data_IF_165495782164
#
_entry.id   IF_165495782164
#
_cell.length_a   1.000
_cell.length_b   1.000
_cell.length_c   1.000
_cell.angle_alpha   90.00
_cell.angle_beta   90.00
_cell.angle_gamma   90.00
#
_symmetry.space_group_name_H-M   'P 1'
#
loop_
_entity.id
_entity.type
_entity.pdbx_description
1 polymer ?
#
# COMPACT_ATOMS: atom_id res chain seq x y z
N UNK A 1 -48.03 44.32 -2.55
CA UNK A 1 -47.25 43.38 -3.21
C UNK A 1 -46.11 43.33 -3.27
N UNK A 2 -45.53 42.96 -1.97
CA UNK A 2 -43.62 42.78 -2.00
C UNK A 2 -43.11 41.82 -2.45
N UNK A 3 -43.64 40.36 -2.87
CA UNK A 3 -42.99 39.21 -3.05
C UNK A 3 -42.19 39.02 -4.35
N UNK A 4 -42.62 39.76 -5.20
CA UNK A 4 -42.32 39.75 -6.41
C UNK A 4 -40.77 39.96 -6.84
N UNK A 5 -40.12 40.61 -5.81
CA UNK A 5 -38.61 40.96 -6.00
C UNK A 5 -37.90 40.07 -5.26
N UNK A 6 -38.20 38.70 -4.48
CA UNK A 6 -37.43 37.71 -4.12
C UNK A 6 -37.58 36.72 -4.81
N UNK A 7 -38.03 36.80 -5.69
CA UNK A 7 -38.13 35.79 -6.82
C UNK A 7 -37.10 36.00 -8.05
N UNK A 8 -37.11 37.41 -8.23
CA UNK A 8 -35.69 37.95 -9.10
C UNK A 8 -34.55 38.29 -8.94
N UNK A 9 -34.84 38.00 -7.64
CA UNK A 9 -33.45 38.15 -6.68
C UNK A 9 -32.28 36.25 -6.52
N UNK A 10 -33.74 35.79 -6.28
CA UNK A 10 -32.76 34.55 -5.86
C UNK A 10 -32.42 33.62 -7.50
N UNK A 11 -34.02 34.12 -8.96
CA UNK A 11 -33.11 33.42 -9.91
C UNK A 11 -31.81 33.87 -10.45
N UNK A 12 -31.37 35.44 -10.94
CA UNK A 12 -30.92 36.08 -11.18
C UNK A 12 -29.15 35.70 -10.47
N UNK A 13 -28.92 35.51 -9.34
CA UNK A 13 -27.78 34.87 -8.52
C UNK A 13 -27.56 33.44 -8.92
N UNK A 14 -28.52 32.90 -9.14
CA UNK A 14 -27.97 31.21 -9.65
C UNK A 14 -27.82 31.05 -11.38
N UNK A 15 -27.98 32.36 -11.80
CA UNK A 15 -27.88 32.31 -13.57
C UNK A 15 -26.34 33.17 -13.86
N UNK A 16 -26.13 33.71 -12.72
CA UNK A 16 -24.29 34.20 -12.22
C UNK A 16 -23.67 33.38 -11.57
N UNK A 17 -23.79 32.05 -11.10
CA UNK A 17 -23.37 31.26 -10.69
C UNK A 17 -22.72 30.35 -11.56
N UNK A 18 -23.60 30.05 -12.69
CA UNK A 18 -23.36 29.42 -13.68
C UNK A 18 -22.06 30.17 -14.80
N UNK A 19 -21.98 31.18 -14.86
CA UNK A 19 -21.13 31.74 -15.78
C UNK A 19 -19.38 31.88 -14.58
N UNK A 20 -19.48 31.84 -13.43
CA UNK A 20 -18.07 31.96 -12.89
C UNK A 20 -17.64 30.24 -12.76
N UNK A 21 -18.30 28.90 -12.86
CA UNK A 21 -17.75 28.07 -12.80
C UNK A 21 -17.47 27.84 -13.73
N UNK A 22 -17.64 28.25 -15.27
CA UNK A 22 -16.22 28.13 -16.23
C UNK A 22 -15.27 28.55 -16.30
N UNK A 23 -14.85 29.61 -15.44
CA UNK A 23 -13.83 30.58 -16.17
C UNK A 23 -12.47 29.96 -15.09
N UNK A 24 -12.43 29.04 -13.71
CA UNK A 24 -11.98 28.49 -13.40
C UNK A 24 -10.69 27.46 -13.36
N UNK A 25 -10.85 26.37 -14.68
CA UNK A 25 -10.52 25.55 -14.76
C UNK A 25 -9.35 25.80 -16.53
N UNK A 26 -8.31 26.25 -16.20
CA UNK A 26 -7.06 26.35 -17.13
C UNK A 26 -5.99 27.34 -17.19
N UNK A 27 -4.86 26.83 -15.90
CA UNK A 27 -3.71 27.71 -15.97
C UNK A 27 -2.78 26.86 -15.26
N UNK A 28 -2.63 25.76 -15.48
CA UNK A 28 -1.30 25.21 -14.60
C UNK A 28 -0.31 25.87 -15.96
N UNK A 29 0.67 26.35 -15.67
CA UNK A 29 1.93 27.02 -16.21
C UNK A 29 2.67 25.54 -15.83
N UNK A 30 2.82 24.63 -16.92
CA UNK A 30 4.05 23.63 -17.04
C UNK A 30 4.96 24.39 -17.79
N UNK A 31 6.24 24.70 -17.27
CA UNK A 31 7.47 25.13 -18.31
C UNK A 31 8.20 23.72 -18.70
N UNK A 32 8.74 23.32 -20.08
CA UNK A 32 9.36 21.99 -20.52
C UNK A 32 10.71 23.08 -20.62
N UNK A 33 11.76 22.19 -19.59
CA UNK A 33 12.94 22.40 -19.69
C UNK A 33 13.81 20.97 -19.36
N UNK A 34 14.27 20.99 -20.65
CA UNK A 34 14.99 19.58 -21.17
C UNK A 34 14.83 19.32 -22.14
N UNK A 35 15.49 18.69 -23.14
CA UNK A 35 15.45 17.71 -24.09
C UNK A 35 17.30 17.12 -23.81
N UNK A 36 17.55 16.06 -24.52
CA UNK A 36 16.83 15.02 -24.40
C UNK A 36 17.87 13.74 -23.89
N UNK A 37 17.56 12.07 -23.31
CA UNK A 37 18.21 11.49 -24.10
C UNK A 37 17.24 10.09 -24.83
N UNK A 38 18.08 9.53 -25.43
CA UNK A 38 17.50 8.11 -26.26
C UNK A 38 17.30 7.07 -25.47
N UNK A 39 16.31 6.29 -25.72
CA UNK A 39 15.32 5.41 -25.16
C UNK A 39 14.23 4.87 -25.77
N UNK A 40 14.77 3.77 -27.02
CA UNK A 40 13.28 3.07 -27.47
C UNK A 40 13.01 2.46 -26.19
N UNK A 41 11.38 2.76 -25.91
CA UNK A 41 10.75 1.80 -25.63
C UNK A 41 9.07 2.06 -26.52
N UNK A 42 8.41 1.33 -27.01
CA UNK A 42 7.56 1.14 -27.42
C UNK A 42 6.24 1.83 -26.77
N UNK A 43 5.57 2.97 -27.03
CA UNK A 43 4.33 4.12 -27.75
C UNK A 43 3.61 3.25 -27.65
N UNK A 44 2.67 2.19 -26.69
CA UNK A 44 1.15 1.87 -26.97
C UNK A 44 0.26 2.95 -27.10
N UNK A 45 0.55 3.70 -28.29
CA UNK A 45 -0.90 4.93 -28.35
C UNK A 45 -1.99 3.76 -27.49
N UNK A 46 -2.63 4.11 -26.90
CA UNK A 46 -4.12 4.60 -26.82
C UNK A 46 -4.69 5.25 -27.08
N UNK A 47 -5.20 5.10 -28.02
CA UNK A 47 -6.56 5.23 -28.96
C UNK A 47 -8.13 5.85 -27.91
N UNK A 48 -8.01 7.21 -27.76
CA UNK A 48 -9.48 7.76 -26.94
C UNK A 48 -10.58 6.37 -27.78
N UNK A 49 -11.06 5.61 -26.73
CA UNK A 49 -12.42 4.85 -26.77
C UNK A 49 -13.13 5.69 -27.14
N UNK A 50 -13.52 5.93 -28.78
CA UNK A 50 -14.78 6.84 -28.86
C UNK A 50 -15.80 5.93 -28.26
N UNK A 51 -16.83 6.46 -27.63
CA UNK A 51 -18.16 5.97 -26.93
C UNK A 51 -19.01 6.14 -28.14
N UNK A 52 -19.13 4.18 -28.31
CA UNK A 52 -19.33 4.07 -28.94
C UNK A 52 -21.16 4.15 -28.83
N UNK A 53 -21.54 4.56 -30.11
CA UNK A 53 -23.13 5.41 -29.53
C UNK A 53 -24.15 4.11 -29.19
N UNK A 54 -23.97 3.49 -27.82
CA UNK A 54 -25.09 2.62 -27.52
C UNK A 54 -26.85 2.96 -28.43
N UNK A 55 -26.71 2.19 -29.50
CA UNK A 55 -28.38 2.30 -30.34
C UNK A 55 -29.39 1.79 -29.68
N UNK A 56 -29.46 0.97 -28.39
CA UNK A 56 -30.05 0.64 -27.64
C UNK A 56 -30.87 1.50 -26.42
N UNK A 57 -29.59 2.11 -25.64
CA UNK A 57 -30.40 3.36 -25.15
C UNK A 57 -30.51 4.47 -26.02
N UNK A 58 -30.11 5.03 -27.37
CA UNK A 58 -30.62 5.76 -28.09
C UNK A 58 -32.69 5.28 -28.91
N UNK A 59 -32.64 4.06 -29.15
CA UNK A 59 -33.84 3.03 -29.30
C UNK A 59 -34.92 3.79 -28.35
N UNK A 60 -34.39 3.13 -27.04
CA UNK A 60 -35.11 3.29 -25.75
C UNK A 60 -35.99 4.69 -25.44
N UNK A 61 -35.09 5.95 -25.66
CA UNK A 61 -35.49 7.16 -25.18
C UNK A 61 -36.40 7.66 -26.16
N UNK A 62 -36.43 7.13 -27.78
CA UNK A 62 -37.23 7.49 -28.44
C UNK A 62 -38.48 7.02 -28.38
N UNK A 63 -38.92 6.12 -28.02
CA UNK A 63 -39.81 5.28 -27.72
C UNK A 63 -40.68 5.50 -26.91
N UNK A 64 -40.08 6.26 -25.37
CA UNK A 64 -40.07 6.62 -23.94
C UNK A 64 -40.63 8.03 -24.51
N UNK A 65 -40.20 8.56 -25.24
CA UNK A 65 -40.52 10.21 -25.99
C UNK A 65 -41.46 10.08 -26.29
N UNK A 66 -41.90 8.92 -27.83
CA UNK A 66 -43.35 7.85 -28.59
C UNK A 66 -44.11 8.38 -27.52
N UNK A 67 -44.04 7.23 -26.72
CA UNK A 67 -45.14 7.63 -25.41
C UNK A 67 -45.73 8.37 -24.85
N UNK A 68 -44.65 9.30 -24.51
CA UNK A 68 -45.05 10.76 -23.81
C UNK A 68 -45.70 11.54 -24.57
N UNK A 69 -45.42 11.54 -25.94
CA UNK A 69 -46.22 12.81 -27.08
C UNK A 69 -47.64 12.03 -27.20
N UNK A 70 -47.75 10.75 -27.56
CA UNK A 70 -49.11 9.65 -28.00
C UNK A 70 -50.42 10.18 -26.30
N UNK A 71 -49.35 10.43 -25.18
CA UNK A 71 -50.35 10.30 -24.20
C UNK A 71 -50.37 11.85 -23.95
N UNK A 72 -49.82 12.80 -24.67
CA UNK A 72 -49.84 14.34 -24.65
C UNK A 72 -51.25 15.31 -26.02
N UNK A 73 -51.16 14.29 -26.74
CA UNK A 73 -52.20 14.18 -28.08
C UNK A 73 -53.27 13.24 -27.47
N UNK A 74 -53.52 12.34 -26.51
CA UNK A 74 -54.73 11.73 -25.93
C UNK A 74 -55.36 13.07 -25.17
N UNK A 75 -54.77 13.73 -24.16
CA UNK A 75 -55.12 14.80 -23.25
C UNK A 75 -55.39 16.15 -24.15
N UNK A 76 -54.64 16.29 -25.18
CA UNK A 76 -55.42 17.37 -26.24
C UNK A 76 -56.27 16.88 -26.70
N UNK A 77 -56.96 16.16 -27.19
CA UNK A 77 -58.12 15.55 -28.22
C UNK A 77 -59.04 15.36 -27.54
N UNK A 78 -58.59 15.19 -25.49
CA UNK A 78 -60.07 15.12 -25.13
C UNK A 78 -61.29 16.18 -24.59
N UNK A 79 -60.55 17.47 -25.41
CA UNK A 79 -61.72 18.76 -24.97
C UNK A 79 -62.01 19.69 -26.07
N UNK A 80 -62.59 18.90 -27.36
CA UNK A 80 -63.15 19.33 -28.39
C UNK A 80 -64.77 19.41 -28.48
N UNK A 81 -65.40 18.43 -27.46
CA UNK A 81 -66.72 18.15 -27.16
C UNK A 81 -67.09 18.92 -25.86
N UNK A 82 -66.72 20.20 -26.06
CA UNK A 82 -67.87 21.42 -25.21
C UNK A 82 -69.31 20.96 -25.49
N UNK A 83 -69.75 20.25 -24.80
CA UNK A 83 -71.06 20.04 -24.77
C UNK A 83 -71.86 21.16 -24.86
N UNK A 84 -72.40 21.06 -26.03
CA UNK A 84 -73.60 22.69 -26.58
C UNK A 84 -74.53 22.11 -25.47
N UNK A 85 -74.34 21.91 -24.09
CA UNK A 85 -75.55 22.01 -23.52
C UNK A 85 -76.00 23.57 -23.54
N UNK A 86 -77.21 24.06 -23.96
CA UNK A 86 -77.54 25.71 -24.09
C UNK A 86 -77.54 26.08 -22.43
N UNK A 87 -76.91 26.73 -22.17
CA UNK A 87 -76.43 27.69 -21.12
C UNK A 87 -77.80 28.89 -21.20
N UNK A 88 -79.03 28.09 -21.08
CA UNK A 88 -79.94 28.96 -20.96
C UNK A 88 -80.93 28.84 -19.51
N UNK A 89 -80.89 30.10 -18.90
CA UNK A 89 -81.48 30.48 -18.05
C UNK A 89 -82.85 30.05 -17.95
N UNK A 90 -83.59 28.58 -17.55
CA UNK A 90 -85.22 28.36 -17.34
C UNK A 90 -85.89 29.95 -17.04
N UNK A 91 -85.02 30.78 -16.11
CA UNK A 91 -86.00 31.54 -15.87
C UNK A 91 -86.37 33.03 -16.97
N UNK A 92 -85.42 32.48 -17.96
CA UNK A 92 -85.30 33.85 -19.03
C UNK A 92 -86.01 33.16 -19.92
N UNK A 93 -86.32 31.83 -20.43
CA UNK A 93 -87.49 31.11 -21.20
C UNK A 93 -88.75 31.42 -20.41
N UNK A 94 -89.21 31.54 -19.34
CA UNK A 94 -90.45 31.85 -18.21
C UNK A 94 -90.87 33.39 -18.74
N UNK A 95 -89.92 34.22 -18.66
CA UNK A 95 -90.16 35.90 -19.37
C UNK A 95 -90.18 36.07 -20.51
N UNK A 96 -90.02 35.37 -21.62
CA UNK A 96 -90.04 35.98 -23.01
C UNK A 96 -91.67 35.92 -23.59
N UNK A 97 -92.01 36.81 -23.69
CA UNK A 97 -93.39 36.82 -24.42
C UNK A 97 -93.96 38.16 -24.88
N UNK A 98 -92.99 39.26 -25.34
CA UNK A 98 -93.68 40.19 -25.71
C UNK A 98 -92.73 40.93 -26.72
N UNK A 99 -91.16 40.65 -27.26
CA UNK A 99 -90.69 40.80 -28.22
C UNK A 99 -89.35 40.15 -28.23
N UNK A 100 -89.57 39.18 -29.67
CA UNK A 100 -88.78 38.25 -29.89
C UNK A 100 -86.81 38.62 -29.62
N UNK A 101 -86.75 40.00 -29.98
CA UNK A 101 -85.32 40.71 -30.06
C UNK A 101 -84.82 40.64 -28.95
N UNK A 102 -85.42 41.23 -27.96
CA UNK A 102 -84.90 41.64 -27.01
C UNK A 102 -84.87 40.03 -26.00
N UNK A 103 -85.39 39.19 -26.14
CA UNK A 103 -85.35 37.90 -25.63
C UNK A 103 -84.45 36.66 -26.01
N UNK A 104 -83.89 37.39 -27.45
CA UNK A 104 -82.90 36.53 -28.16
C UNK A 104 -81.69 37.45 -27.54
N UNK A 105 -81.86 38.72 -26.90
CA UNK A 105 -80.60 40.03 -26.70
C UNK A 105 -80.14 39.14 -25.27
N UNK A 106 -81.47 38.89 -24.38
CA UNK A 106 -80.96 38.30 -22.86
C UNK A 106 -80.40 36.83 -23.17
N UNK A 107 -80.98 36.22 -23.92
CA UNK A 107 -80.46 34.65 -24.13
C UNK A 107 -79.04 34.59 -24.86
N UNK A 108 -78.52 35.72 -25.33
CA UNK A 108 -76.70 36.02 -26.10
C UNK A 108 -76.50 36.88 -24.78
N UNK A 109 -76.79 37.36 -23.79
CA UNK A 109 -76.36 38.04 -22.41
C UNK A 109 -75.78 36.75 -21.66
N UNK A 110 -77.02 35.98 -21.13
CA UNK A 110 -76.23 35.30 -20.50
C UNK A 110 -75.34 34.50 -20.95
N UNK A 111 -75.56 33.67 -22.30
CA UNK A 111 -74.36 32.53 -23.06
C UNK A 111 -73.14 33.43 -22.82
N UNK A 112 -72.94 34.76 -23.03
CA UNK A 112 -71.99 35.36 -22.69
C UNK A 112 -71.49 35.72 -21.15
N UNK A 113 -72.13 35.84 -20.51
CA UNK A 113 -71.57 35.76 -19.19
C UNK A 113 -71.30 33.91 -18.75
N UNK A 114 -72.34 33.49 -18.80
CA UNK A 114 -71.53 31.54 -19.10
C UNK A 114 -70.36 31.60 -19.22
N UNK A 115 -69.93 32.00 -20.77
CA UNK A 115 -68.60 32.18 -21.08
C UNK A 115 -67.49 32.79 -20.62
N UNK A 116 -67.62 34.02 -19.80
CA UNK A 116 -67.24 35.04 -19.43
C UNK A 116 -66.80 34.32 -17.71
N UNK A 117 -67.68 33.88 -17.17
CA UNK A 117 -67.20 33.02 -15.79
C UNK A 117 -66.71 31.50 -16.32
N UNK A 118 -66.97 30.44 -17.30
CA UNK A 118 -65.45 29.80 -17.73
C UNK A 118 -64.20 30.20 -18.37
N UNK A 119 -64.32 31.51 -18.71
CA UNK A 119 -63.56 31.61 -18.87
C UNK A 119 -62.34 32.13 -17.87
N UNK A 120 -63.15 32.92 -16.58
CA UNK A 120 -62.64 33.59 -15.09
C UNK A 120 -61.71 31.74 -15.10
N UNK A 121 -62.65 30.92 -14.46
CA UNK A 121 -62.52 29.62 -14.03
C UNK A 121 -61.62 28.77 -14.23
N UNK A 122 -61.26 28.89 -16.22
CA UNK A 122 -59.44 28.44 -16.61
C UNK A 122 -58.79 28.98 -16.70
N UNK A 123 -58.53 30.22 -16.28
CA UNK A 123 -57.34 31.61 -16.05
C UNK A 123 -57.47 31.13 -14.45
N UNK A 124 -57.89 30.59 -13.83
CA UNK A 124 -57.48 30.81 -12.36
C UNK A 124 -57.23 29.53 -12.62
N UNK A 125 -57.99 28.08 -12.90
CA UNK A 125 -57.06 26.64 -13.11
C UNK A 125 -55.52 26.95 -13.47
N UNK A 126 -55.19 27.20 -14.88
CA UNK A 126 -54.20 27.90 -15.64
C UNK A 126 -53.25 28.76 -14.62
N UNK A 127 -53.46 29.70 -13.70
CA UNK A 127 -52.65 30.45 -12.73
C UNK A 127 -51.99 29.38 -11.90
N UNK A 128 -52.83 28.33 -11.27
CA UNK A 128 -52.57 27.11 -9.89
C UNK A 128 -51.73 26.43 -10.96
N UNK A 129 -51.64 25.92 -12.09
CA UNK A 129 -51.16 24.86 -12.56
C UNK A 129 -49.42 25.51 -12.93
N UNK A 130 -49.38 26.86 -13.53
CA UNK A 130 -48.11 27.44 -13.46
C UNK A 130 -47.79 27.89 -12.11
N UNK A 131 -48.28 28.11 -10.80
CA UNK A 131 -47.38 28.36 -9.66
C UNK A 131 -46.88 26.83 -9.21
N UNK A 132 -47.68 25.61 -9.64
CA UNK A 132 -47.49 24.55 -9.20
C UNK A 132 -45.84 23.65 -10.32
N UNK A 133 -46.51 24.27 -11.43
CA UNK A 133 -44.82 23.96 -11.99
C UNK A 133 -43.81 24.79 -11.86
N UNK A 134 -44.01 26.03 -11.70
CA UNK A 134 -42.57 26.88 -11.15
C UNK A 134 -42.11 26.51 -9.58
N UNK A 135 -43.20 25.74 -8.64
CA UNK A 135 -42.88 25.14 -7.38
C UNK A 135 -41.86 23.47 -7.52
N UNK A 136 -42.45 23.11 -9.21
CA UNK A 136 -41.53 21.91 -9.36
C UNK A 136 -40.60 22.08 -10.06
N UNK A 137 -40.55 22.97 -10.58
CA UNK A 137 -39.30 23.47 -11.26
C UNK A 137 -37.88 24.04 -10.42
N UNK A 138 -38.48 24.99 -9.39
CA UNK A 138 -37.33 24.87 -8.31
C UNK A 138 -37.03 23.91 -7.29
N UNK A 139 -37.41 22.53 -7.64
CA UNK A 139 -37.11 21.44 -6.46
C UNK A 139 -36.45 20.69 -7.29
N UNK A 140 -36.83 20.85 -8.73
CA UNK A 140 -35.63 20.12 -9.47
C UNK A 140 -34.28 21.08 -9.70
N UNK A 141 -34.75 22.08 -9.58
CA UNK A 141 -33.09 22.45 -9.76
C UNK A 141 -32.40 22.36 -8.64
N UNK A 142 -32.98 22.32 -7.03
CA UNK A 142 -31.95 22.31 -6.45
C UNK A 142 -31.71 20.20 -6.17
N UNK A 143 -32.69 19.43 -6.70
CA UNK A 143 -31.84 18.28 -6.86
C UNK A 143 -31.01 18.42 -8.02
N UNK A 144 -31.09 19.01 -9.42
CA UNK A 144 -29.42 18.97 -10.02
C UNK A 144 -28.54 19.09 -9.16
N UNK A 145 -28.55 20.18 -8.51
CA UNK A 145 -27.19 21.00 -8.22
C UNK A 145 -26.77 19.97 -6.64
N UNK A 146 -28.10 19.36 -6.00
CA UNK A 146 -27.32 17.99 -5.15
C UNK A 146 -26.34 16.99 -5.88
N UNK A 147 -27.00 16.73 -6.86
CA UNK A 147 -26.36 15.37 -7.91
C UNK A 147 -25.15 15.89 -8.65
N UNK A 148 -24.40 17.26 -9.14
CA UNK A 148 -23.80 18.21 -9.31
C UNK A 148 -22.57 17.93 -8.17
N UNK A 149 -23.04 18.51 -6.94
CA UNK A 149 -22.06 18.02 -6.13
C UNK A 149 -21.57 16.72 -5.51
N UNK A 150 -22.83 15.44 -5.73
CA UNK A 150 -22.19 14.31 -5.56
C UNK A 150 -21.41 13.72 -6.70
N UNK A 151 -21.45 14.27 -7.95
CA UNK A 151 -20.81 14.25 -9.19
C UNK A 151 -19.19 14.43 -8.89
N UNK A 152 -19.03 15.49 -8.55
CA UNK A 152 -17.37 16.47 -7.66
C UNK A 152 -17.14 15.56 -6.98
N UNK A 153 -18.01 14.93 -6.10
CA UNK A 153 -17.27 14.16 -4.46
C UNK A 153 -17.06 12.67 -5.37
N UNK A 154 -17.68 12.01 -6.38
CA UNK A 154 -16.92 10.78 -6.82
C UNK A 154 -15.84 10.98 -7.80
N UNK A 155 -15.70 11.95 -8.47
CA UNK A 155 -14.75 12.54 -9.06
C UNK A 155 -13.08 12.62 -8.12
N UNK A 156 -13.34 13.59 -7.27
CA UNK A 156 -12.54 13.20 -5.96
C UNK A 156 -11.97 12.06 -5.55
N UNK A 157 -13.03 10.67 -5.32
CA UNK A 157 -13.46 9.72 -4.84
C UNK A 157 -12.18 8.81 -5.95
N UNK A 158 -12.44 9.01 -7.43
CA UNK A 158 -12.30 8.15 -8.28
C UNK A 158 -10.44 9.01 -8.31
N UNK A 159 -10.14 10.15 -8.31
CA UNK A 159 -8.88 10.27 -8.39
C UNK A 159 -7.94 9.72 -7.13
N UNK A 160 -8.32 9.81 -5.75
CA UNK A 160 -7.81 9.36 -4.69
C UNK A 160 -7.86 7.64 -4.93
N UNK A 161 -8.77 7.13 -5.50
CA UNK A 161 -8.52 5.60 -5.71
C UNK A 161 -7.25 5.13 -6.89
N UNK A 162 -7.44 5.92 -7.55
CA UNK A 162 -6.76 6.02 -8.87
C UNK A 162 -4.90 6.26 -8.09
N UNK A 163 -4.38 7.21 -7.34
CA UNK A 163 -3.52 6.94 -6.65
C UNK A 163 -3.08 6.16 -5.52
N UNK A 164 -3.82 6.16 -4.72
CA UNK A 164 -3.90 4.55 -4.00
C UNK A 164 -3.39 3.20 -4.39
N UNK A 165 -4.05 3.27 -5.92
CA UNK A 165 -3.78 1.95 -6.77
C UNK A 165 -2.26 1.94 -7.00
N UNK A 166 -1.86 3.26 -7.21
CA UNK A 166 -0.98 2.85 -7.93
C UNK A 166 0.49 2.95 -6.68
N UNK A 167 0.18 3.43 -6.07
CA UNK A 167 0.83 3.19 -4.45
C UNK A 167 0.80 2.02 -3.84
N UNK A 168 -0.31 1.59 -3.91
CA UNK A 168 -0.29 -0.37 -3.91
C UNK A 168 0.92 -0.58 -4.68
N UNK A 169 0.85 -0.60 -6.12
CA UNK A 169 1.15 -1.59 -7.19
C UNK A 169 2.84 -1.35 -6.94
N UNK A 170 3.27 0.09 -7.08
CA UNK A 170 4.96 0.09 -6.46
C UNK A 170 5.30 -1.00 -5.50
N UNK A 171 4.41 -0.44 -4.54
CA UNK A 171 4.49 -1.78 -3.05
C UNK A 171 4.97 -2.72 -3.33
N UNK A 172 4.02 -3.36 -4.24
CA UNK A 172 4.01 -4.61 -5.01
C UNK A 172 5.02 -5.12 -5.49
N UNK A 173 5.42 -4.60 -6.45
CA UNK A 173 6.89 -4.61 -7.34
C UNK A 173 7.84 -4.43 -6.50
N UNK A 174 8.05 -3.71 -5.42
CA UNK A 174 9.31 -3.70 -4.28
C UNK A 174 9.46 -4.71 -4.08
N UNK A 175 8.05 -5.55 -3.11
CA UNK A 175 8.34 -6.64 -2.46
C UNK A 175 8.27 -7.74 -3.01
N UNK A 176 8.11 -7.85 -4.15
CA UNK A 176 8.48 -9.00 -5.54
C UNK A 176 9.86 -9.20 -5.67
N UNK A 177 10.32 -7.42 -5.81
CA UNK A 177 12.10 -7.64 -5.61
C UNK A 177 12.68 -8.50 -4.98
N UNK A 178 12.21 -7.36 -3.61
CA UNK A 178 12.77 -7.71 -2.30
C UNK A 178 13.15 -9.34 -2.17
N UNK A 179 11.56 -10.06 -2.45
CA UNK A 179 11.52 -11.77 -2.28
C UNK A 179 12.26 -12.22 -3.29
N UNK A 180 12.84 -12.13 -4.13
CA UNK A 180 13.57 -12.81 -4.95
C UNK A 180 15.21 -12.47 -4.15
N UNK A 181 15.21 -11.40 -4.10
CA UNK A 181 16.81 -11.15 -3.07
C UNK A 181 17.25 -12.28 -1.99
N UNK A 182 15.92 -12.08 -1.39
CA UNK A 182 15.90 -13.13 0.17
C UNK A 182 16.42 -14.92 -0.87
N UNK A 183 15.54 -15.39 -1.90
CA UNK A 183 15.67 -16.74 -2.51
C UNK A 183 16.83 -16.94 -2.74
N UNK A 184 17.54 -15.52 -3.41
CA UNK A 184 19.16 -15.90 -3.83
C UNK A 184 19.74 -15.95 -2.48
N UNK A 185 19.80 -15.01 -1.59
CA UNK A 185 20.54 -15.29 -0.19
C UNK A 185 20.32 -16.82 0.39
N UNK A 186 19.04 -17.03 0.47
CA UNK A 186 19.09 -18.45 0.93
C UNK A 186 19.57 -19.80 0.28
N UNK A 187 19.60 -19.33 -0.90
CA UNK A 187 20.54 -20.34 -1.90
C UNK A 187 21.92 -20.48 -1.98
N UNK A 188 21.92 -19.24 -1.35
CA UNK A 188 23.61 -18.43 -0.69
C UNK A 188 24.28 -18.97 0.44
N UNK A 189 23.64 -19.24 1.16
CA UNK A 189 23.19 -19.56 2.76
C UNK A 189 23.76 -21.63 2.51
N UNK A 190 22.41 -22.03 1.91
CA UNK A 190 22.26 -23.54 1.83
C UNK A 190 23.93 -23.96 0.80
N UNK A 191 24.31 -23.37 0.19
CA UNK A 191 25.21 -23.72 -0.66
C UNK A 191 26.81 -23.48 0.32
N UNK A 192 26.98 -22.62 1.13
CA UNK A 192 27.34 -22.04 2.11
C UNK A 192 27.54 -23.28 3.34
N UNK A 193 26.57 -23.71 3.67
CA UNK A 193 26.20 -25.36 4.53
C UNK A 193 26.59 -25.89 3.51
N UNK A 194 26.87 -26.64 2.71
CA UNK A 194 26.81 -27.59 2.18
C UNK A 194 28.26 -27.25 1.64
N UNK A 195 29.30 -26.64 1.98
CA UNK A 195 30.77 -26.06 1.42
C UNK A 195 31.22 -26.45 3.08
N UNK A 196 30.57 -26.22 4.21
CA UNK A 196 31.13 -26.12 5.60
C UNK A 196 30.80 -27.69 5.82
N UNK A 197 29.89 -28.34 5.53
CA UNK A 197 29.59 -30.40 5.85
C UNK A 197 30.80 -30.52 4.71
N UNK A 198 31.49 -30.47 3.63
CA UNK A 198 32.44 -30.98 2.86
C UNK A 198 33.77 -31.04 3.84
N UNK A 199 33.83 -29.69 4.18
CA UNK A 199 34.86 -29.37 4.61
C UNK A 199 35.32 -30.01 6.24
N UNK A 200 34.23 -30.07 7.47
CA UNK A 200 33.70 -30.85 8.26
C UNK A 200 34.15 -32.45 8.32
N UNK A 201 34.00 -32.96 7.44
CA UNK A 201 34.15 -34.58 6.65
C UNK A 201 35.62 -34.32 6.51
N UNK A 202 36.84 -33.27 6.61
CA UNK A 202 38.06 -33.76 6.83
C UNK A 202 38.46 -33.19 7.42
N UNK A 203 38.04 -32.71 8.48
CA UNK A 203 38.80 -32.54 10.24
C UNK A 203 39.03 -33.64 10.88
N UNK A 204 39.75 -34.07 11.41
CA UNK A 204 39.65 -35.00 12.57
C UNK A 204 38.89 -34.91 13.81
N UNK A 205 38.26 -35.61 14.08
CA UNK A 205 37.24 -35.22 15.37
C UNK A 205 37.69 -34.88 16.52
N UNK A 206 37.46 -33.56 17.20
CA UNK A 206 38.71 -33.50 18.24
C UNK A 206 38.53 -34.59 19.11
N UNK A 207 37.83 -35.48 19.49
CA UNK A 207 38.34 -36.50 20.21
C UNK A 207 38.87 -37.53 20.22
N UNK A 208 39.17 -37.90 18.79
CA UNK A 208 40.48 -38.64 18.11
C UNK A 208 41.67 -37.75 17.92
N UNK A 209 41.59 -36.63 17.99
CA UNK A 209 43.41 -35.74 18.01
C UNK A 209 43.24 -35.75 19.68
N UNK A 210 42.46 -35.55 20.40
CA UNK A 210 42.75 -35.39 21.77
C UNK A 210 43.50 -36.88 22.34
N UNK A 211 42.99 -38.10 21.64
CA UNK A 211 43.41 -39.10 22.71
C UNK A 211 44.91 -39.19 22.09
N UNK A 212 45.00 -39.09 20.38
CA UNK A 212 46.22 -39.40 19.72
C UNK A 212 47.43 -38.52 20.07
N UNK A 213 46.92 -37.13 20.68
CA UNK A 213 48.08 -36.20 21.26
C UNK A 213 48.40 -36.79 22.89
N UNK A 214 47.24 -37.35 23.60
CA UNK A 214 47.43 -37.61 24.56
C UNK A 214 48.63 -39.33 24.87
N UNK A 215 48.54 -39.95 23.71
CA UNK A 215 49.05 -41.19 23.35
C UNK A 215 50.67 -40.83 22.98
N UNK A 216 50.65 -39.77 22.23
CA UNK A 216 52.27 -39.12 21.89
C UNK A 216 53.01 -38.32 22.99
N UNK A 217 52.00 -38.02 24.16
CA UNK A 217 52.53 -37.65 24.82
C UNK A 217 53.14 -38.56 26.15
N UNK A 218 52.46 -39.38 25.96
CA UNK A 218 52.82 -40.87 27.11
C UNK A 218 54.18 -41.52 26.48
N UNK A 219 54.09 -41.72 25.38
CA UNK A 219 55.52 -42.62 24.52
C UNK A 219 56.63 -41.13 24.40
N UNK A 220 56.14 -40.32 24.27
CA UNK A 220 57.40 -39.09 24.30
C UNK A 220 58.12 -39.15 26.26
N UNK A 221 57.01 -39.10 27.00
CA UNK A 221 57.18 -39.43 28.20
C UNK A 221 57.94 -40.96 28.65
N UNK A 222 57.68 -41.70 28.37
CA UNK A 222 58.40 -43.05 28.52
C UNK A 222 59.79 -42.87 27.68
N UNK A 223 59.95 -42.57 26.32
CA UNK A 223 61.02 -42.29 25.72
C UNK A 223 62.20 -41.92 26.67
N UNK A 224 61.57 -40.48 27.22
CA UNK A 224 62.74 -39.91 28.22
C UNK A 224 62.86 -40.62 29.40
N UNK A 225 61.86 -41.05 29.87
CA UNK A 225 62.21 -41.83 30.94
C UNK A 225 63.87 -43.10 30.82
N UNK A 226 63.34 -43.70 29.71
CA UNK A 226 64.45 -45.00 28.99
C UNK A 226 65.46 -44.02 28.69
N UNK A 227 65.62 -43.02 28.52
CA UNK A 227 66.74 -41.90 27.72
C UNK A 227 67.93 -41.92 29.21
N UNK A 228 67.05 -41.18 30.50
CA UNK A 228 67.21 -41.33 31.55
C UNK A 228 67.85 -42.07 32.34
N UNK A 229 67.30 -43.64 31.82
CA UNK A 229 68.23 -44.71 32.73
C UNK A 229 69.07 -45.33 31.71
N UNK A 230 68.99 -45.18 30.71
CA UNK A 230 70.16 -45.45 29.83
C UNK A 230 71.12 -44.78 29.92
N UNK A 231 71.32 -43.35 30.41
CA UNK A 231 72.15 -42.32 30.64
C UNK A 231 72.74 -42.72 31.83
N UNK A 232 71.84 -43.22 32.99
CA UNK A 232 72.25 -43.24 34.48
C UNK A 232 73.47 -44.88 34.45
N UNK A 233 72.84 -45.51 33.36
CA UNK A 233 73.45 -47.07 33.43
C UNK A 233 74.92 -46.38 32.75
N UNK A 234 74.67 -45.48 31.81
CA UNK A 234 76.30 -45.48 31.09
C UNK A 234 77.19 -44.83 32.57
N UNK A 235 76.45 -43.69 33.26
CA UNK A 235 77.11 -43.02 34.02
C UNK A 235 77.89 -43.80 35.07
N UNK A 236 76.67 -44.46 35.62
CA UNK A 236 77.67 -46.01 36.77
C UNK A 236 78.76 -46.78 36.20
N UNK A 237 78.52 -47.28 34.72
CA UNK A 237 79.36 -48.01 34.17
C UNK A 237 81.01 -47.30 34.11
N UNK A 238 80.53 -45.95 33.81
CA UNK A 238 82.09 -44.91 33.27
C UNK A 238 82.67 -44.88 35.18
N UNK A 239 81.66 -44.42 36.18
CA UNK A 239 82.33 -44.54 37.49
C UNK A 239 82.60 -45.70 37.86
N UNK A 240 82.30 -47.02 37.62
CA UNK A 240 82.54 -47.92 38.09
C UNK A 240 84.38 -48.44 37.03
N UNK A 241 84.54 -48.16 36.14
CA UNK A 241 85.43 -48.25 35.32
C UNK A 241 86.48 -47.32 35.88
N UNK A 242 86.03 -46.22 36.18
CA UNK A 242 87.39 -45.29 36.69
C UNK A 242 87.73 -45.43 38.24
N UNK A 243 86.81 -46.10 38.77
CA UNK A 243 87.28 -46.88 40.53
C UNK A 243 88.20 -47.89 40.21
N UNK A 244 87.97 -48.71 39.41
CA UNK A 244 88.85 -50.05 38.71
C UNK A 244 90.42 -49.34 38.48
N UNK A 245 90.60 -48.20 37.47
CA UNK A 245 91.45 -47.55 36.82
C UNK A 245 92.23 -47.05 37.86
N UNK A 246 91.48 -46.33 39.19
CA UNK A 246 92.67 -46.01 40.65
C UNK A 246 93.06 -47.12 41.28
N UNK A 247 92.10 -47.99 41.59
CA UNK A 247 92.81 -49.26 42.25
C UNK A 247 93.81 -49.72 41.56
N UNK A 248 93.63 -49.73 39.89
CA UNK A 248 95.19 -50.60 39.68
C UNK A 248 96.45 -49.39 39.84
N UNK A 249 96.14 -47.87 39.67
CA UNK A 249 97.26 -47.00 39.88
C UNK A 249 97.81 -47.18 41.30
N UNK A 250 96.69 -47.21 42.85
CA UNK A 250 97.20 -47.30 43.88
C UNK A 250 97.62 -49.07 44.45
N UNK A 251 97.56 -49.69 43.41
CA UNK A 251 98.84 -50.57 43.23
C UNK A 251 99.97 -50.79 42.68
N UNK A 252 100.36 -49.66 41.86
CA UNK A 252 101.04 -49.40 41.32
C UNK A 252 102.34 -48.28 42.13
N UNK A 253 101.76 -47.48 42.38
CA UNK A 253 102.17 -46.41 43.41
C UNK A 253 101.91 -46.30 44.78
N UNK A 254 103.01 -47.60 45.47
CA UNK A 254 103.39 -47.51 47.03
C UNK A 254 102.77 -47.92 48.05
N UNK A 255 103.37 -49.13 48.91
CA UNK A 255 103.45 -49.03 50.63
C UNK A 255 104.34 -48.30 50.89
N UNK A 256 103.46 -46.84 51.26
CA UNK A 256 103.94 -46.35 52.72
C UNK A 256 103.63 -45.06 53.18
N UNK A 257 103.25 -44.52 55.06
CA UNK A 257 103.14 -43.76 55.54
C UNK A 257 101.53 -43.17 55.75
N UNK A 258 100.68 -43.65 56.40
CA UNK A 258 100.09 -42.47 57.47
C UNK A 258 99.63 -41.58 57.55
N UNK A 259 98.49 -40.99 57.35
CA UNK A 259 98.15 -40.21 58.49
C UNK A 259 97.94 -38.32 58.38
N UNK A 260 96.83 -37.61 58.83
CA UNK A 260 96.67 -36.79 59.54
C UNK A 260 96.18 -35.30 58.83
N UNK A 261 95.14 -34.32 59.49
CA UNK A 261 95.13 -33.28 59.13
C UNK A 261 93.94 -33.13 57.99
N UNK A 262 92.60 -32.70 58.31
CA UNK A 262 91.92 -31.76 59.18
C UNK A 262 91.48 -30.12 58.56
N UNK A 263 89.83 -30.33 58.39
CA UNK A 263 89.46 -28.64 58.22
C UNK A 263 89.39 -27.95 57.64
N UNK A 264 87.77 -28.05 57.26
CA UNK A 264 87.18 -27.08 57.18
C UNK A 264 86.83 -26.19 56.02
N UNK A 265 85.47 -25.28 56.00
CA UNK A 265 85.01 -24.21 55.80
C UNK A 265 84.42 -24.57 54.04
N UNK A 266 82.73 -24.26 54.00
CA UNK A 266 81.94 -22.97 53.72
C UNK A 266 82.08 -22.45 52.48
N UNK A 267 81.23 -22.26 51.68
CA UNK A 267 79.75 -21.49 51.59
C UNK A 267 79.37 -21.27 50.69
N UNK A 268 77.18 -20.82 50.87
CA UNK A 268 76.51 -20.42 49.92
C UNK A 268 76.51 -20.43 48.44
N UNK A 269 75.51 -20.97 47.79
CA UNK A 269 74.36 -19.97 48.18
C UNK A 269 74.05 -19.79 46.06
N UNK A 270 72.88 -19.59 45.73
CA UNK A 270 71.67 -19.34 44.75
C UNK A 270 71.43 -20.06 43.68
N UNK A 271 70.73 -20.43 42.98
CA UNK A 271 69.39 -19.59 42.74
C UNK A 271 68.71 -20.27 41.87
N UNK A 272 67.54 -19.99 41.68
CA UNK A 272 65.88 -19.89 40.55
C UNK A 272 65.55 -21.45 40.10
N UNK A 273 64.45 -21.30 39.73
CA UNK A 273 63.10 -20.44 40.37
C UNK A 273 61.66 -21.36 40.16
N UNK A 274 60.97 -20.89 40.91
CA UNK A 274 59.65 -21.29 40.57
C UNK A 274 58.43 -20.79 39.35
N UNK A 275 57.94 -21.22 38.77
CA UNK A 275 57.20 -20.84 37.74
C UNK A 275 56.70 -22.00 36.92
N UNK A 276 55.51 -22.29 36.52
CA UNK A 276 54.01 -21.68 36.95
C UNK A 276 53.15 -22.38 36.99
N UNK A 277 51.81 -21.69 37.66
CA UNK A 277 50.67 -22.52 38.09
C UNK A 277 49.63 -22.00 36.37
N UNK A 278 48.44 -22.94 36.61
CA UNK A 278 47.32 -23.22 35.71
C UNK A 278 47.32 -21.47 35.18
N UNK A 279 46.77 -21.33 34.25
CA UNK A 279 44.59 -20.78 34.03
C UNK A 279 44.08 -20.67 32.70
N UNK A 280 43.31 -21.60 32.73
CA UNK A 280 42.57 -21.37 31.26
C UNK A 280 41.86 -19.94 31.51
N UNK A 281 41.69 -19.68 29.88
CA UNK A 281 40.56 -18.38 30.05
C UNK A 281 39.92 -18.95 28.44
N UNK A 282 38.29 -19.29 28.76
CA UNK A 282 37.34 -19.42 28.26
C UNK A 282 36.65 -17.91 27.55
N UNK A 283 36.14 -18.04 26.15
CA UNK A 283 35.03 -16.94 26.00
C UNK A 283 35.36 -15.77 25.16
N UNK A 284 35.00 -15.47 23.91
CA UNK A 284 34.95 -14.62 22.86
C UNK A 284 34.35 -14.59 22.24
N UNK A 285 33.05 -15.50 21.44
CA UNK A 285 32.23 -15.19 20.42
C UNK A 285 31.58 -14.11 20.25
N UNK A 286 31.51 -13.31 19.36
CA UNK A 286 30.70 -12.57 18.70
C UNK A 286 30.59 -12.47 16.97
#
# INVERSE_FOLDING_TARGET
MPNLDIYKRTCTKAQQLWKEVDITQSDVDIEPDAEPEAGEEEQQLELPLEDELDCCKVMAELECMKRRILRLQLRLKTDDTCTEEPCVNPQLEISCSVNPEICELQKNHHKLQCQINELIRCCNVAKDQIEDLRARLCQKSREILELQKAVCLLEAWRNTLQHEFGVCYERFQYLKHVKAEWEDVEQKIDEQKHCYQELEKNFVPKKCFLNEKRQFVDETTQMRELLQEMFQMQTARFDALERRMESVEVTMIAPDIASSLKQASKEKGNRLSRGSRDSRVSKGEK
#
